data_IF_370571295723
#
_entry.id   IF_370571295723
#
_cell.length_a   1.000
_cell.length_b   1.000
_cell.length_c   1.000
_cell.angle_alpha   90.00
_cell.angle_beta   90.00
_cell.angle_gamma   90.00
#
_symmetry.space_group_name_H-M   'P 1'
#
loop_
_entity.id
_entity.type
_entity.pdbx_description
1 polymer ?
#
# COMPACT_ATOMS: atom_id res chain seq x y z
N UNK A 1 52.19 -21.42 41.65
CA UNK A 1 51.44 -20.14 41.24
C UNK A 1 51.89 -19.90 39.44
N UNK A 2 51.19 -20.08 38.83
CA UNK A 2 51.16 -20.09 37.00
C UNK A 2 52.67 -19.89 36.37
N UNK A 3 52.71 -21.28 35.84
CA UNK A 3 52.28 -21.56 34.50
C UNK A 3 53.07 -20.54 33.56
N UNK A 4 54.24 -20.85 32.51
CA UNK A 4 54.51 -21.58 31.30
C UNK A 4 54.04 -20.29 30.52
N UNK A 5 55.70 -20.19 29.93
CA UNK A 5 56.40 -19.98 28.41
C UNK A 5 57.24 -20.79 27.94
N UNK A 6 56.67 -21.98 26.70
CA UNK A 6 57.82 -22.31 25.75
C UNK A 6 56.91 -23.00 24.60
N UNK A 7 57.30 -22.70 24.06
CA UNK A 7 57.69 -23.65 22.21
C UNK A 7 58.48 -22.86 20.91
N UNK A 8 59.77 -23.30 20.98
CA UNK A 8 60.66 -23.08 19.67
C UNK A 8 59.47 -23.74 17.97
N UNK A 9 60.26 -23.18 16.97
CA UNK A 9 59.76 -23.60 15.41
C UNK A 9 59.43 -24.44 14.74
N UNK A 10 58.49 -25.06 13.79
CA UNK A 10 58.27 -26.19 13.29
C UNK A 10 59.17 -26.15 11.97
N UNK A 11 60.43 -27.57 11.81
CA UNK A 11 60.57 -27.80 10.47
C UNK A 11 60.20 -29.06 10.02
N UNK A 12 60.53 -29.28 9.11
CA UNK A 12 60.56 -30.39 7.98
C UNK A 12 59.47 -31.17 8.00
N UNK A 13 58.81 -31.17 6.80
CA UNK A 13 59.15 -31.93 5.47
C UNK A 13 58.86 -33.82 5.64
N UNK A 14 57.47 -33.58 4.87
CA UNK A 14 57.66 -35.37 3.96
C UNK A 14 56.97 -35.67 2.77
N UNK A 15 57.87 -35.72 2.31
CA UNK A 15 56.96 -35.91 0.23
C UNK A 15 57.24 -37.79 -0.12
N UNK A 16 55.77 -37.72 -0.42
CA UNK A 16 55.80 -39.34 -0.91
C UNK A 16 54.92 -38.95 -2.47
N UNK A 17 54.99 -38.84 -4.01
CA UNK A 17 55.27 -39.77 -4.85
C UNK A 17 54.35 -41.24 -4.83
N UNK A 18 53.69 -41.44 -5.64
CA UNK A 18 53.27 -41.53 -6.94
C UNK A 18 52.03 -42.86 -7.31
N UNK A 19 52.09 -42.53 -9.05
CA UNK A 19 51.67 -43.41 -9.47
C UNK A 19 49.71 -43.52 -9.59
N UNK A 20 49.12 -43.88 -10.73
CA UNK A 20 49.37 -44.12 -12.05
C UNK A 20 48.83 -43.58 -13.13
N UNK A 21 48.97 -43.35 -14.50
CA UNK A 21 48.01 -42.85 -15.64
C UNK A 21 47.13 -43.99 -15.84
N UNK A 22 46.00 -44.12 -16.60
CA UNK A 22 45.48 -44.65 -17.60
C UNK A 22 44.22 -43.57 -18.71
N UNK A 23 44.62 -43.53 -19.24
CA UNK A 23 43.42 -43.07 -20.77
C UNK A 23 42.20 -43.57 -20.90
N UNK A 24 41.56 -42.84 -21.36
CA UNK A 24 40.10 -42.33 -21.62
C UNK A 24 39.18 -41.39 -22.31
N UNK A 25 39.58 -41.41 -23.23
CA UNK A 25 38.46 -40.73 -24.54
C UNK A 25 37.09 -40.56 -23.78
N UNK A 26 36.41 -39.67 -23.84
CA UNK A 26 35.13 -39.44 -24.15
C UNK A 26 34.37 -38.41 -24.32
N UNK A 27 34.06 -38.16 -25.33
CA UNK A 27 33.15 -37.62 -26.20
C UNK A 27 32.61 -36.81 -25.03
N UNK A 28 32.59 -35.18 -25.53
CA UNK A 28 31.39 -34.09 -24.90
C UNK A 28 30.14 -35.11 -24.92
N UNK A 29 29.12 -35.25 -23.67
CA UNK A 29 27.73 -34.85 -23.88
C UNK A 29 27.73 -34.38 -22.60
N UNK A 30 27.16 -33.05 -22.36
CA UNK A 30 26.70 -31.84 -21.51
C UNK A 30 25.55 -32.63 -20.54
N UNK A 31 25.70 -32.68 -19.10
CA UNK A 31 24.19 -33.62 -19.18
C UNK A 31 22.86 -32.53 -19.59
N UNK A 32 22.51 -32.97 -19.97
CA UNK A 32 20.79 -32.13 -20.39
C UNK A 32 20.73 -31.75 -18.77
N UNK A 33 21.03 -30.29 -19.00
CA UNK A 33 20.07 -29.29 -18.14
C UNK A 33 18.35 -29.48 -18.56
N UNK A 34 17.40 -30.36 -17.98
CA UNK A 34 16.17 -30.58 -17.86
C UNK A 34 15.76 -28.85 -17.59
N UNK A 35 15.08 -28.99 -18.66
CA UNK A 35 14.27 -27.41 -18.61
C UNK A 35 13.28 -28.00 -17.90
N UNK A 36 13.26 -26.97 -16.36
CA UNK A 36 12.09 -27.92 -15.38
C UNK A 36 11.26 -26.67 -16.32
N UNK A 37 9.72 -27.21 -16.32
CA UNK A 37 8.36 -26.67 -16.63
C UNK A 37 8.49 -24.82 -15.84
N UNK A 38 8.17 -23.82 -16.36
CA UNK A 38 8.25 -22.41 -15.95
C UNK A 38 6.56 -22.49 -15.22
N UNK A 39 6.19 -23.50 -14.13
CA UNK A 39 5.08 -23.83 -13.59
C UNK A 39 5.29 -21.86 -13.06
N UNK A 40 4.09 -21.35 -13.11
CA UNK A 40 3.54 -20.29 -12.21
C UNK A 40 4.05 -18.83 -12.54
N UNK A 41 3.72 -18.37 -13.06
CA UNK A 41 3.65 -16.60 -13.16
C UNK A 41 2.88 -16.58 -12.27
N UNK A 42 3.15 -15.73 -10.98
CA UNK A 42 1.98 -15.29 -10.37
C UNK A 42 0.59 -14.55 -10.85
N UNK A 43 -0.29 -15.65 -10.73
CA UNK A 43 -1.64 -15.23 -10.77
C UNK A 43 -2.00 -13.64 -10.98
N UNK A 44 -2.43 -13.40 -12.35
CA UNK A 44 -2.86 -11.93 -12.56
C UNK A 44 -4.56 -12.22 -11.29
N UNK A 45 -4.37 -11.25 -9.87
CA UNK A 45 -5.91 -11.27 -9.55
C UNK A 45 -6.76 -10.54 -10.57
N UNK A 46 -7.64 -11.38 -10.46
CA UNK A 46 -8.97 -11.20 -11.19
C UNK A 46 -9.87 -10.08 -10.54
N UNK A 47 -9.22 -8.71 -11.02
CA UNK A 47 -9.83 -7.73 -10.70
C UNK A 47 -11.48 -7.60 -10.43
N UNK A 48 -11.97 -7.06 -9.82
CA UNK A 48 -13.72 -6.75 -9.57
C UNK A 48 -14.68 -7.25 -11.04
N UNK A 49 -15.62 -7.44 -10.93
CA UNK A 49 -16.57 -7.71 -11.46
C UNK A 49 -17.17 -6.30 -12.44
N UNK A 50 -16.71 -6.74 -13.91
CA UNK A 50 -17.55 -5.67 -15.15
C UNK A 50 -17.71 -3.90 -14.51
N UNK A 51 -17.03 -3.20 -14.15
CA UNK A 51 -16.87 -1.97 -14.24
C UNK A 51 -16.92 -1.42 -15.37
N UNK A 52 -17.22 -0.53 -16.12
CA UNK A 52 -17.26 0.06 -17.26
C UNK A 52 -15.48 0.75 -17.87
N UNK A 53 -15.04 1.31 -16.58
CA UNK A 53 -13.64 1.37 -16.88
C UNK A 53 -13.00 1.31 -15.19
N UNK A 54 -11.73 1.01 -15.43
CA UNK A 54 -10.36 0.49 -14.37
C UNK A 54 -9.19 1.26 -14.65
N UNK A 55 -8.58 1.32 -13.36
CA UNK A 55 -6.82 1.53 -13.65
C UNK A 55 -6.67 0.74 -12.47
N UNK A 56 -5.69 -0.23 -12.70
CA UNK A 56 -4.69 -0.53 -11.79
C UNK A 56 -3.55 0.20 -12.02
N UNK A 57 -2.49 0.70 -10.99
CA UNK A 57 -1.62 1.62 -10.71
C UNK A 57 0.12 0.46 -10.18
N UNK A 58 0.29 0.59 -11.08
CA UNK A 58 1.57 -0.01 -10.44
C UNK A 58 3.31 0.52 -10.13
N UNK A 59 3.27 0.63 -9.14
CA UNK A 59 4.47 2.10 -8.70
C UNK A 59 5.58 1.80 -8.13
N UNK A 60 6.51 1.36 -8.83
CA UNK A 60 7.90 0.96 -8.64
C UNK A 60 8.99 1.96 -8.15
N UNK A 61 8.96 1.55 -6.96
CA UNK A 61 9.84 2.45 -6.14
C UNK A 61 11.49 2.11 -6.61
N UNK A 62 12.32 2.24 -7.27
CA UNK A 62 13.76 2.00 -7.70
C UNK A 62 14.83 2.60 -7.21
N UNK A 63 14.41 3.61 -5.66
CA UNK A 63 15.49 4.34 -5.28
C UNK A 63 15.62 3.71 -4.15
N UNK A 64 16.80 4.14 -3.08
CA UNK A 64 16.99 3.47 -2.04
C UNK A 64 16.55 4.35 -0.80
N UNK A 65 15.52 5.08 -1.26
CA UNK A 65 14.68 5.57 0.19
C UNK A 65 13.41 4.88 0.19
N UNK A 66 12.64 5.28 1.60
CA UNK A 66 11.61 4.98 1.66
C UNK A 66 10.42 6.01 1.32
N UNK A 67 9.14 5.53 0.94
CA UNK A 67 8.13 6.57 0.73
C UNK A 67 6.99 6.07 2.11
N UNK A 68 6.16 7.57 2.42
CA UNK A 68 5.31 7.56 2.65
C UNK A 68 4.58 8.11 2.88
N UNK A 69 3.13 7.61 2.47
CA UNK A 69 2.02 8.40 1.66
C UNK A 69 1.62 9.49 2.99
N UNK A 70 1.35 10.52 2.53
CA UNK A 70 0.71 11.74 2.65
C UNK A 70 -0.85 12.23 2.12
N UNK A 71 -0.84 11.56 1.07
CA UNK A 71 -2.43 11.76 0.68
C UNK A 71 -3.13 10.75 -0.60
N UNK A 72 -3.71 9.98 -0.46
CA UNK A 72 -4.59 9.40 -1.66
C UNK A 72 -6.12 10.01 -1.74
N UNK A 73 -6.68 10.18 -2.87
CA UNK A 73 -8.27 10.46 -3.01
C UNK A 73 -8.35 9.82 -4.34
N UNK A 74 -9.80 9.35 -4.47
CA UNK A 74 -10.68 9.52 -6.34
C UNK A 74 -10.94 10.29 -6.25
N UNK A 75 -11.02 11.42 -7.28
CA UNK A 75 -11.92 12.51 -7.70
C UNK A 75 -13.44 11.61 -8.09
N UNK A 76 -12.78 10.77 -8.93
CA UNK A 76 -14.27 9.77 -9.62
C UNK A 76 -14.09 8.17 -8.95
N UNK A 77 -14.94 7.60 -9.24
CA UNK A 77 -14.57 5.72 -9.21
C UNK A 77 -14.64 5.46 -7.58
N UNK A 78 -14.15 4.37 -7.54
CA UNK A 78 -14.61 3.84 -6.03
C UNK A 78 -13.06 2.51 -6.10
N UNK A 79 -12.03 3.10 -4.85
CA UNK A 79 -11.21 1.67 -5.07
C UNK A 79 -11.51 0.33 -4.94
N UNK A 80 -10.97 -0.22 -6.12
CA UNK A 80 -10.85 -1.83 -5.99
C UNK A 80 -10.67 -2.42 -4.39
N UNK A 81 -12.04 -3.52 -4.04
CA UNK A 81 -11.36 -4.22 -2.62
C UNK A 81 -10.00 -4.43 -2.43
N UNK A 82 -9.61 -3.81 -1.51
CA UNK A 82 -9.02 -3.91 -0.50
C UNK A 82 -7.29 -3.46 -1.62
N UNK A 83 -7.57 -3.40 -2.49
CA UNK A 83 -5.99 -3.01 -3.43
C UNK A 83 -6.08 -1.02 -3.29
N UNK A 84 -6.20 -0.79 -1.94
CA UNK A 84 -5.40 0.87 -1.82
C UNK A 84 -3.74 1.24 -2.00
N UNK A 85 -3.64 2.05 -2.08
CA UNK A 85 -2.67 2.51 -2.37
C UNK A 85 -1.72 2.17 -0.80
N UNK A 86 -0.72 1.86 -0.43
CA UNK A 86 -0.26 1.60 0.74
C UNK A 86 0.34 2.59 1.55
N UNK A 87 0.48 2.72 2.56
CA UNK A 87 1.02 3.83 3.87
C UNK A 87 2.52 3.83 3.42
N UNK A 88 2.96 2.91 3.19
CA UNK A 88 4.53 2.98 2.92
C UNK A 88 4.90 2.32 1.70
N UNK A 89 5.94 2.90 0.67
CA UNK A 89 6.26 2.11 0.03
C UNK A 89 7.79 1.36 0.27
N UNK A 90 8.43 0.47 0.24
CA UNK A 90 9.76 0.14 0.95
C UNK A 90 10.86 0.12 -0.54
N UNK A 91 12.04 0.40 -0.48
CA UNK A 91 13.05 0.63 -1.25
C UNK A 91 13.37 -0.48 -2.47
N UNK A 92 12.96 -0.27 -3.40
CA UNK A 92 13.29 -1.53 -4.62
C UNK A 92 12.02 -2.34 -4.50
N UNK A 93 10.56 -2.10 -4.33
CA UNK A 93 9.82 -2.38 -4.00
C UNK A 93 8.52 -1.94 -5.39
N UNK A 94 7.17 -2.74 -6.05
CA UNK A 94 6.53 -2.16 -6.78
C UNK A 94 5.08 -2.66 -6.30
N UNK A 95 4.62 -2.17 -5.42
CA UNK A 95 3.53 -1.90 -4.79
C UNK A 95 2.45 -1.87 -6.24
N UNK A 96 1.07 -2.35 -5.87
CA UNK A 96 -0.11 -2.42 -7.02
C UNK A 96 -1.24 -1.93 -6.06
N UNK A 97 -1.79 -1.08 -6.72
CA UNK A 97 -3.37 -0.63 -5.96
C UNK A 97 -4.34 -0.21 -7.24
N UNK A 98 -5.42 -0.19 -7.26
CA UNK A 98 -6.66 0.24 -8.68
C UNK A 98 -7.64 0.60 -7.95
N UNK A 99 -8.59 1.45 -9.03
CA UNK A 99 -9.81 1.81 -8.90
C UNK A 99 -10.72 1.76 -9.87
N UNK A 100 -12.03 1.41 -10.29
CA UNK A 100 -12.86 1.57 -11.21
C UNK A 100 -14.31 2.40 -11.14
N UNK A 101 -15.02 2.61 -12.20
CA UNK A 101 -15.79 3.53 -12.26
C UNK A 101 -17.00 2.83 -11.38
N UNK A 102 -17.74 3.36 -10.11
CA UNK A 102 -18.95 3.06 -9.55
C UNK A 102 -20.18 3.67 -9.79
N UNK A 103 -20.22 5.03 -10.70
CA UNK A 103 -21.05 5.79 -10.69
C UNK A 103 -21.61 5.46 -12.28
N UNK A 104 -22.81 5.68 -12.59
CA UNK A 104 -23.78 6.20 -13.56
C UNK A 104 -22.69 7.26 -14.83
N UNK A 105 -22.28 6.32 -16.13
CA UNK A 105 -21.73 7.05 -17.16
C UNK A 105 -20.56 7.96 -16.53
N UNK A 106 -19.74 7.34 -15.69
CA UNK A 106 -18.38 7.48 -14.77
C UNK A 106 -17.42 7.17 -15.09
N UNK A 107 -15.98 7.84 -14.97
CA UNK A 107 -14.52 7.39 -15.60
C UNK A 107 -14.61 6.88 -13.77
N UNK A 108 -12.88 6.75 -13.28
CA UNK A 108 -12.36 6.52 -12.22
C UNK A 108 -10.87 7.36 -12.16
N UNK A 109 -11.34 8.36 -11.90
CA UNK A 109 -9.62 9.26 -11.77
C UNK A 109 -9.29 9.61 -10.23
N UNK A 110 -8.10 9.45 -9.50
CA UNK A 110 -7.19 9.65 -8.76
C UNK A 110 -5.91 10.34 -8.26
N UNK A 111 -5.62 10.29 -7.13
CA UNK A 111 -4.01 10.87 -7.17
C UNK A 111 -3.12 10.39 -5.86
N UNK A 112 -2.28 10.53 -5.29
CA UNK A 112 -1.42 9.62 -4.56
C UNK A 112 -0.13 10.36 -4.45
N UNK A 113 -0.06 11.44 -2.92
CA UNK A 113 1.33 12.07 -2.88
C UNK A 113 2.06 10.96 -1.66
N UNK A 114 3.34 10.41 -2.26
CA UNK A 114 4.32 9.86 -1.31
C UNK A 114 4.99 10.84 -0.87
N UNK A 115 5.75 11.08 0.49
CA UNK A 115 6.55 12.00 0.76
C UNK A 115 8.03 10.93 1.16
N UNK A 116 9.17 11.31 0.68
CA UNK A 116 10.30 10.44 0.72
C UNK A 116 10.71 10.72 1.98
N UNK A 117 10.97 9.46 3.30
CA UNK A 117 11.37 9.22 3.91
C UNK A 117 12.61 9.76 4.58
N UNK A 118 12.50 10.84 5.79
CA UNK A 118 13.77 11.57 6.33
C UNK A 118 14.24 13.42 5.45
N UNK A 119 13.19 13.26 4.52
CA UNK A 119 13.12 15.10 3.75
C UNK A 119 11.49 15.66 4.02
N UNK A 120 11.13 16.49 3.10
CA UNK A 120 9.82 17.28 3.02
C UNK A 120 9.78 17.02 1.77
N UNK A 121 10.59 16.68 0.50
CA UNK A 121 10.08 16.35 -0.66
C UNK A 121 9.07 15.44 -1.00
N UNK A 122 8.03 15.36 -2.09
CA UNK A 122 6.91 14.26 -2.05
C UNK A 122 6.45 14.25 -3.49
N UNK A 123 6.72 12.97 -3.41
CA UNK A 123 6.28 12.35 -5.06
C UNK A 123 4.44 12.42 -5.36
N UNK A 124 4.08 12.77 -6.43
CA UNK A 124 3.01 12.63 -6.77
C UNK A 124 2.74 12.00 -8.22
N UNK A 125 1.48 11.56 -7.70
CA UNK A 125 0.58 10.57 -8.81
C UNK A 125 -0.82 10.66 -8.95
N UNK A 126 -0.72 10.73 -10.62
CA UNK A 126 -2.43 10.65 -10.90
C UNK A 126 -2.68 10.01 -11.98
N UNK A 127 -4.25 9.87 -11.78
CA UNK A 127 -4.46 8.36 -13.10
C UNK A 127 -6.00 9.26 -13.35
N UNK A 128 -6.43 8.81 -14.66
CA UNK A 128 -7.89 9.28 -14.94
C UNK A 128 -7.67 8.30 -16.14
N UNK A 129 -8.83 7.92 -15.75
CA UNK A 129 -9.51 6.50 -17.06
C UNK A 129 -11.47 6.69 -17.07
N UNK A 130 -11.41 8.31 -17.82
CA UNK A 130 -12.82 8.48 -18.10
C UNK A 130 -13.58 7.66 -19.05
N UNK A 131 -15.45 8.12 -18.54
CA UNK A 131 -15.84 7.54 -19.45
C UNK A 131 -16.27 7.48 -20.86
N UNK A 132 -15.46 8.41 -21.29
CA UNK A 132 -15.21 9.10 -22.54
C UNK A 132 -14.05 9.79 -22.80
N UNK A 133 -12.96 9.34 -23.78
CA UNK A 133 -12.23 10.22 -23.93
C UNK A 133 -10.78 9.52 -23.83
N UNK A 134 -9.69 9.75 -23.67
CA UNK A 134 -8.49 9.26 -23.52
C UNK A 134 -8.19 9.15 -22.16
N UNK A 135 -7.12 8.19 -21.72
CA UNK A 135 -7.04 8.05 -20.14
C UNK A 135 -5.78 8.99 -20.31
N UNK A 136 -5.29 9.96 -18.79
CA UNK A 136 -4.19 10.08 -18.61
C UNK A 136 -4.05 10.64 -17.10
N UNK A 137 -2.01 9.91 -17.21
CA UNK A 137 -1.71 9.70 -16.02
C UNK A 137 -0.22 11.03 -15.96
N UNK A 138 -0.60 10.97 -14.62
CA UNK A 138 0.72 11.91 -13.92
C UNK A 138 0.95 11.61 -13.14
N UNK A 139 2.89 11.67 -13.03
CA UNK A 139 4.42 11.65 -12.34
C UNK A 139 5.03 12.49 -12.50
N UNK A 140 4.51 13.33 -11.17
CA UNK A 140 5.79 14.74 -11.14
C UNK A 140 6.69 14.01 -9.46
N UNK A 141 7.95 13.90 -10.28
CA UNK A 141 9.08 13.09 -8.52
C UNK A 141 9.62 14.89 -8.44
N UNK A 142 10.04 15.17 -7.55
CA UNK A 142 10.98 16.27 -6.85
C UNK A 142 12.25 15.99 -7.15
N UNK A 143 13.41 17.13 -7.39
CA UNK A 143 14.44 17.17 -7.87
C UNK A 143 15.29 16.48 -7.30
N UNK A 144 15.84 15.52 -8.78
CA UNK A 144 16.93 14.68 -8.22
C UNK A 144 16.20 13.19 -8.26
N UNK A 145 15.33 13.05 -8.34
CA UNK A 145 14.51 12.18 -8.98
C UNK A 145 13.56 12.28 -10.10
N UNK A 146 13.68 11.07 -11.16
CA UNK A 146 12.86 10.97 -11.99
C UNK A 146 11.96 10.02 -12.13
N UNK A 147 10.36 10.50 -12.50
CA UNK A 147 9.32 9.76 -12.47
C UNK A 147 8.90 9.02 -13.77
N UNK A 148 9.01 8.11 -14.54
CA UNK A 148 8.72 7.67 -15.49
C UNK A 148 7.06 6.86 -15.72
N UNK A 149 6.44 7.20 -16.52
CA UNK A 149 5.32 6.70 -17.24
C UNK A 149 4.92 5.26 -17.98
N UNK A 150 4.92 4.57 -18.02
CA UNK A 150 5.08 3.68 -19.04
C UNK A 150 3.30 2.55 -18.90
N UNK A 151 2.84 2.67 -20.39
CA UNK A 151 1.69 1.98 -20.61
C UNK A 151 0.24 2.26 -19.65
N UNK A 152 -1.06 1.86 -20.20
CA UNK A 152 -1.68 2.69 -19.73
C UNK A 152 -2.83 2.64 -20.35
N UNK A 153 -3.18 2.14 -22.14
CA UNK A 153 -4.26 2.15 -22.62
C UNK A 153 -5.46 1.97 -22.34
N UNK A 154 -6.50 1.82 -23.11
CA UNK A 154 -7.82 1.02 -23.02
C UNK A 154 -8.47 0.91 -21.65
N UNK A 155 -10.51 0.40 -21.57
CA UNK A 155 -11.21 0.96 -20.72
C UNK A 155 -10.35 0.00 -19.04
N UNK A 156 -9.97 -1.06 -19.36
CA UNK A 156 -9.16 -1.04 -17.72
C UNK A 156 -7.44 -1.65 -17.88
N UNK A 157 -7.31 -0.23 -17.61
CA UNK A 157 -5.91 -0.35 -17.90
C UNK A 157 -5.15 -0.29 -16.63
N UNK A 158 -3.61 -0.84 -17.10
CA UNK A 158 -2.63 -0.91 -16.07
C UNK A 158 -1.77 0.30 -16.34
N UNK A 159 -1.57 0.88 -15.78
CA UNK A 159 -0.33 2.42 -15.54
C UNK A 159 0.77 1.89 -15.13
N UNK A 160 2.16 1.74 -15.26
CA UNK A 160 3.02 1.32 -14.53
C UNK A 160 3.98 2.90 -14.34
N UNK A 161 3.93 3.24 -13.32
CA UNK A 161 4.79 4.63 -12.70
C UNK A 161 6.14 4.11 -11.60
N UNK A 162 7.19 4.73 -12.27
CA UNK A 162 8.96 3.99 -11.48
C UNK A 162 9.01 5.41 -11.43
N UNK A 163 9.76 5.79 -9.72
CA UNK A 163 10.60 6.64 -9.23
C UNK A 163 11.81 6.18 -9.14
N UNK A 164 12.85 6.80 -10.08
CA UNK A 164 14.48 6.30 -10.07
C UNK A 164 14.84 7.42 -9.63
N UNK A 165 15.96 7.49 -8.94
CA UNK A 165 17.49 8.66 -9.08
C UNK A 165 17.74 8.75 -7.16
N UNK A 166 17.81 9.80 -6.54
CA UNK A 166 18.37 9.97 -5.37
C UNK A 166 18.85 11.49 -5.18
N UNK A 167 19.24 11.92 -4.14
CA UNK A 167 20.14 12.92 -3.78
C UNK A 167 21.77 12.72 -4.31
N UNK A 168 21.90 11.60 -3.89
CA UNK A 168 23.07 11.09 -4.42
C UNK A 168 23.33 11.47 -6.19
N UNK A 169 22.27 10.84 -6.78
CA UNK A 169 22.30 11.67 -8.08
C UNK A 169 22.26 12.77 -8.22
N UNK A 170 21.79 13.96 -7.54
CA UNK A 170 21.98 15.56 -7.64
C UNK A 170 23.17 16.21 -8.13
N UNK A 171 23.86 15.48 -8.47
CA UNK A 171 25.51 16.58 -8.41
C UNK A 171 25.65 17.03 -9.88
N UNK A 172 24.45 17.18 -10.43
CA UNK A 172 24.22 17.09 -11.62
C UNK A 172 23.01 18.35 -12.34
N UNK A 173 22.80 18.98 -12.53
CA UNK A 173 21.71 20.40 -12.52
C UNK A 173 20.43 20.26 -11.61
N UNK A 174 20.60 21.67 -11.01
CA UNK A 174 19.29 22.72 -10.26
C UNK A 174 19.28 23.63 -11.30
N UNK A 175 18.03 23.41 -11.38
CA UNK A 175 17.43 25.18 -11.44
C UNK A 175 16.21 25.71 -12.02
N UNK A 176 14.74 25.49 -11.51
CA UNK A 176 13.83 26.12 -12.02
C UNK A 176 12.67 25.10 -12.45
N UNK A 177 11.79 24.88 -11.05
CA UNK A 177 10.09 25.42 -11.21
C UNK A 177 9.71 24.94 -10.32
N UNK A 178 9.82 26.08 -8.95
CA UNK A 178 8.49 25.71 -8.13
C UNK A 178 7.71 26.78 -7.66
N UNK A 179 6.30 26.91 -8.24
CA UNK A 179 5.42 27.59 -7.89
C UNK A 179 3.84 27.46 -9.00
N UNK A 180 3.63 26.39 -8.38
CA UNK A 180 1.79 26.05 -9.01
C UNK A 180 1.29 24.59 -8.05
N UNK A 181 0.62 25.15 -6.87
CA UNK A 181 -0.04 23.76 -5.80
C UNK A 181 -0.74 24.62 -5.07
N UNK A 182 -1.67 25.20 -5.06
CA UNK A 182 -2.71 25.57 -3.66
C UNK A 182 -3.99 26.09 -4.29
N UNK A 183 -4.90 25.17 -4.62
CA UNK A 183 -6.01 25.86 -4.59
C UNK A 183 -7.02 24.46 -5.28
N UNK A 184 -7.77 24.22 -4.30
CA UNK A 184 -9.15 23.08 -4.42
C UNK A 184 -9.96 22.83 -2.96
N UNK A 185 -10.58 23.58 -2.43
CA UNK A 185 -11.87 23.73 -2.05
C UNK A 185 -12.51 22.80 -0.91
N UNK A 186 -12.75 23.00 0.46
CA UNK A 186 -13.57 23.20 1.10
C UNK A 186 -14.80 22.71 0.72
N UNK A 187 -15.46 21.71 0.75
CA UNK A 187 -16.64 20.87 0.63
C UNK A 187 -16.93 20.37 1.86
N UNK A 188 -17.93 20.88 3.45
CA UNK A 188 -18.59 20.55 4.18
C UNK A 188 -19.66 19.51 4.03
N UNK A 189 -19.43 18.15 3.68
CA UNK A 189 -20.05 17.05 3.54
C UNK A 189 -21.27 17.26 4.49
N UNK A 190 -22.58 16.92 3.73
CA UNK A 190 -23.73 16.95 4.81
C UNK A 190 -24.09 15.82 5.98
N UNK A 191 -23.33 14.71 5.91
CA UNK A 191 -22.82 13.52 6.65
C UNK A 191 -21.51 13.03 6.47
N UNK A 192 -21.26 12.75 7.76
CA UNK A 192 -19.79 12.32 8.05
C UNK A 192 -19.27 11.59 9.40
N UNK A 193 -18.23 10.51 8.93
CA UNK A 193 -18.29 9.77 10.61
C UNK A 193 -16.85 9.28 10.46
N UNK A 194 -16.21 10.27 11.60
CA UNK A 194 -15.07 9.63 11.48
C UNK A 194 -14.54 8.70 13.22
N UNK A 195 -14.10 7.16 12.48
CA UNK A 195 -13.79 6.39 13.47
C UNK A 195 -12.37 6.61 13.96
N UNK A 196 -12.46 6.00 15.24
CA UNK A 196 -11.33 5.95 15.95
C UNK A 196 -11.25 4.37 16.30
N UNK A 197 -9.77 3.34 16.01
CA UNK A 197 -9.81 2.38 16.93
C UNK A 197 -8.42 2.55 17.65
N UNK A 198 -8.19 2.29 19.15
CA UNK A 198 -7.47 2.01 19.76
C UNK A 198 -7.31 0.58 20.04
N UNK A 199 -5.92 0.28 20.34
CA UNK A 199 -5.92 -1.16 20.31
C UNK A 199 -4.96 -1.37 21.49
N UNK A 200 -5.54 -1.80 22.40
CA UNK A 200 -5.08 -2.63 24.07
C UNK A 200 -5.32 -4.42 23.76
N UNK A 201 -5.19 -4.81 22.67
CA UNK A 201 -5.22 -6.20 22.28
C UNK A 201 -3.64 -6.35 22.67
N UNK A 202 -2.92 -5.70 22.88
CA UNK A 202 -1.39 -6.28 22.83
C UNK A 202 -0.79 -6.95 21.88
N UNK A 203 -1.58 -6.89 20.42
CA UNK A 203 -1.04 -7.43 18.99
C UNK A 203 -1.42 -6.31 17.85
N UNK A 204 -0.14 -6.18 17.05
CA UNK A 204 -0.12 -5.67 15.95
C UNK A 204 -1.12 -5.69 14.84
N UNK A 205 -2.29 -4.81 14.71
CA UNK A 205 -3.23 -4.88 13.70
C UNK A 205 -2.83 -4.36 12.07
N UNK A 206 -2.97 -5.52 11.46
CA UNK A 206 -2.62 -4.56 9.71
C UNK A 206 -3.77 -5.11 9.01
N UNK A 207 -4.13 -3.77 8.19
CA UNK A 207 -5.26 -3.67 7.69
C UNK A 207 -5.48 -4.63 6.36
N UNK A 208 -6.19 -5.88 6.25
CA UNK A 208 -6.01 -6.58 5.69
C UNK A 208 -7.61 -5.80 4.04
N UNK A 209 -8.25 -4.97 4.81
CA UNK A 209 -9.44 -4.24 4.09
C UNK A 209 -10.30 -3.05 4.46
N UNK A 210 -10.58 -2.36 3.68
CA UNK A 210 -11.34 -1.04 3.69
C UNK A 210 -12.14 -0.86 2.41
N UNK A 211 -13.24 -0.71 2.69
CA UNK A 211 -14.52 -0.47 1.75
C UNK A 211 -15.66 0.40 1.89
N UNK A 212 -16.33 0.99 1.29
CA UNK A 212 -17.29 1.57 1.36
C UNK A 212 -18.56 1.25 0.93
N UNK A 213 -19.47 0.94 1.20
CA UNK A 213 -20.97 0.58 0.29
C UNK A 213 -21.63 2.00 -0.32
N UNK A 214 -21.50 3.29 0.68
CA UNK A 214 -21.96 4.45 0.12
C UNK A 214 -20.73 5.78 1.00
N UNK A 215 -21.04 7.17 0.13
CA UNK A 215 -19.79 7.74 0.56
C UNK A 215 -18.58 7.82 -0.20
N UNK A 216 -17.50 8.46 0.57
CA UNK A 216 -16.05 8.90 -0.06
C UNK A 216 -15.47 9.11 1.46
N UNK A 217 -14.25 8.26 1.34
CA UNK A 217 -13.16 8.62 2.23
C UNK A 217 -13.26 10.73 2.62
N UNK A 218 -13.16 10.62 3.54
CA UNK A 218 -12.98 12.17 3.89
C UNK A 218 -11.18 12.65 3.18
N UNK A 219 -10.86 13.63 3.11
CA UNK A 219 -9.57 14.04 2.76
C UNK A 219 -8.16 13.49 3.62
N UNK A 220 -7.70 12.42 3.37
CA UNK A 220 -6.55 11.58 3.87
C UNK A 220 -6.43 11.32 4.88
N UNK A 221 -8.22 10.62 5.00
CA UNK A 221 -8.78 9.50 6.76
C UNK A 221 -8.72 8.52 6.10
N UNK A 222 -7.89 7.95 5.27
CA UNK A 222 -8.12 6.28 5.04
C UNK A 222 -7.67 5.37 6.75
N UNK A 223 -8.67 4.54 6.76
CA UNK A 223 -7.86 3.55 7.91
C UNK A 223 -6.32 3.01 7.80
N UNK A 224 -5.82 3.08 8.98
CA UNK A 224 -4.34 3.07 8.67
C UNK A 224 -3.97 1.97 8.26
N UNK A 225 -2.82 1.16 7.59
CA UNK A 225 -2.44 0.18 7.61
C UNK A 225 -2.03 -1.10 8.54
N UNK A 226 -1.51 -0.34 9.80
CA UNK A 226 -0.72 -0.71 11.06
C UNK A 226 -1.51 -0.08 11.75
N UNK A 227 -1.58 -0.65 12.87
CA UNK A 227 -1.77 0.33 14.84
C UNK A 227 -1.29 -0.81 15.17
N UNK A 228 -0.26 -0.44 16.01
CA UNK A 228 0.51 -0.95 17.03
C UNK A 228 0.29 -1.14 18.04
N UNK A 229 0.64 -2.33 18.96
CA UNK A 229 -0.06 -2.54 20.33
C UNK A 229 -0.16 -0.68 21.05
N UNK A 230 -1.16 -0.36 22.06
CA UNK A 230 -1.49 0.73 22.67
C UNK A 230 -1.73 1.97 21.85
N UNK A 231 -1.44 1.75 20.33
CA UNK A 231 -1.28 2.87 19.67
C UNK A 231 -3.00 3.17 19.14
N UNK A 232 -3.38 4.06 18.26
CA UNK A 232 -5.13 4.49 18.01
C UNK A 232 -4.49 4.88 16.71
N UNK A 233 -5.73 4.13 15.62
CA UNK A 233 -6.18 4.61 14.29
C UNK A 233 -7.01 5.17 14.16
N UNK A 234 -6.98 6.08 13.26
CA UNK A 234 -8.37 6.89 13.10
C UNK A 234 -8.29 7.40 11.55
N UNK A 235 -9.75 7.29 10.66
CA UNK A 235 -10.49 7.18 9.68
C UNK A 235 -11.55 8.37 9.09
N UNK A 236 -11.84 8.99 8.58
CA UNK A 236 -13.23 9.38 7.95
C UNK A 236 -13.61 9.10 6.76
N UNK A 237 -15.24 9.27 6.63
CA UNK A 237 -15.84 8.78 5.55
C UNK A 237 -17.20 10.04 5.28
N UNK A 238 -17.62 10.57 4.25
CA UNK A 238 -18.54 11.49 4.33
C UNK A 238 -19.57 10.83 3.34
N UNK A 239 -20.49 11.46 3.01
CA UNK A 239 -21.66 11.90 1.82
C UNK A 239 -21.00 12.27 0.50
N UNK A 240 -21.04 11.80 -0.34
CA UNK A 240 -21.03 12.00 -1.77
C UNK A 240 -21.54 12.75 -2.75
N UNK A 241 -23.03 12.16 -2.23
CA UNK A 241 -24.52 12.43 -3.25
C UNK A 241 -25.65 12.99 -2.78
N UNK A 242 -26.49 13.34 -3.53
CA UNK A 242 -27.70 13.56 -3.31
C UNK A 242 -28.43 12.90 -2.28
N UNK A 243 -28.76 13.38 -1.14
CA UNK A 243 -29.20 12.76 -0.07
C UNK A 243 -28.87 11.33 0.73
N UNK A 244 -27.57 11.10 0.25
CA UNK A 244 -26.84 9.56 0.49
C UNK A 244 -25.80 9.93 1.95
N UNK A 245 -26.15 8.83 2.56
CA UNK A 245 -25.13 8.99 3.83
C UNK A 245 -23.74 7.82 3.66
N UNK A 246 -23.26 7.84 4.40
CA UNK A 246 -21.73 7.27 4.60
C UNK A 246 -21.75 5.95 5.24
N UNK A 247 -21.25 4.90 4.73
CA UNK A 247 -21.13 3.33 5.29
C UNK A 247 -19.94 2.94 4.59
N UNK A 248 -19.91 1.94 5.46
CA UNK A 248 -18.26 1.55 4.91
C UNK A 248 -17.97 0.51 6.45
N UNK A 249 -16.69 -0.60 5.91
CA UNK A 249 -16.23 -1.21 7.20
C UNK A 249 -14.78 -1.38 6.85
N UNK A 250 -13.93 -1.12 8.00
CA UNK A 250 -12.80 -1.70 7.68
C UNK A 250 -12.10 -3.00 8.52
N UNK A 251 -11.26 -4.02 7.44
CA UNK A 251 -10.72 -5.07 8.07
C UNK A 251 -9.60 -5.04 8.82
N UNK A 252 -8.96 -5.82 9.25
CA UNK A 252 -7.66 -6.00 10.29
C UNK A 252 -7.01 -7.19 10.30
N UNK A 253 -6.24 -8.06 10.43
CA UNK A 253 -5.48 -8.75 11.13
C UNK A 253 -4.73 -8.91 12.14
N UNK A 254 -4.64 -9.39 13.10
CA UNK A 254 -3.93 -9.78 14.24
C UNK A 254 -2.34 -10.03 13.93
N UNK A 255 -1.75 -9.70 14.72
CA UNK A 255 -0.32 -10.28 14.79
C UNK A 255 -0.62 -11.64 15.76
N UNK A 256 -0.33 -12.62 15.45
CA UNK A 256 -0.58 -14.30 16.18
C UNK A 256 -1.75 -14.66 15.42
N UNK A 257 -2.34 -14.07 14.87
CA UNK A 257 -3.51 -14.97 14.54
C UNK A 257 -4.80 -14.18 15.28
N UNK A 258 -6.14 -14.04 14.38
CA UNK A 258 -7.46 -13.48 14.47
C UNK A 258 -7.49 -12.26 13.86
N UNK A 259 -8.55 -11.61 14.01
CA UNK A 259 -9.16 -10.50 13.21
C UNK A 259 -10.11 -9.73 13.90
N UNK A 260 -10.16 -8.21 13.54
CA UNK A 260 -10.77 -7.54 13.75
C UNK A 260 -11.54 -6.64 12.41
N UNK A 261 -12.82 -6.25 12.44
CA UNK A 261 -13.76 -5.89 11.60
C UNK A 261 -14.55 -4.60 12.37
N UNK A 262 -14.64 -3.45 11.91
CA UNK A 262 -15.26 -2.18 12.22
C UNK A 262 -15.98 -1.94 10.67
N UNK A 263 -16.92 -1.98 11.42
CA UNK A 263 -18.35 -1.73 10.30
C UNK A 263 -19.25 -0.27 11.10
N UNK A 264 -19.31 0.83 10.17
CA UNK A 264 -20.08 2.04 10.38
C UNK A 264 -21.20 2.05 8.96
N UNK A 265 -22.57 3.20 9.73
CA UNK A 265 -23.24 3.46 8.77
C UNK A 265 -23.91 4.19 9.38
N UNK A 266 -23.64 5.55 8.81
CA UNK A 266 -24.52 7.05 8.74
C UNK A 266 -25.44 7.64 7.67
N UNK A 267 -26.94 7.07 7.88
CA UNK A 267 -27.59 7.65 6.73
C UNK A 267 -28.20 8.94 6.74
N UNK A 268 -28.61 8.61 5.05
CA UNK A 268 -29.07 10.48 4.90
C UNK A 268 -30.53 10.71 6.05
N UNK A 269 -30.96 9.70 6.00
CA UNK A 269 -32.38 9.48 6.99
C UNK A 269 -32.28 8.21 7.87
N UNK A 270 -32.10 8.25 8.94
CA UNK A 270 -32.17 7.27 10.20
C UNK A 270 -31.63 7.32 11.31
N UNK A 271 -30.99 5.93 12.12
CA UNK A 271 -29.70 6.20 12.96
C UNK A 271 -28.74 5.71 12.75
N UNK A 272 -27.61 6.30 12.83
CA UNK A 272 -26.58 5.48 12.80
C UNK A 272 -26.06 4.03 13.45
N UNK A 273 -25.69 3.06 12.78
CA UNK A 273 -25.34 1.68 12.90
C UNK A 273 -23.89 1.91 13.29
N UNK A 274 -23.49 0.62 14.35
CA UNK A 274 -22.00 0.58 13.89
C UNK A 274 -21.47 -1.25 14.76
N UNK A 275 -20.80 -1.10 14.20
CA UNK A 275 -20.21 -2.71 14.59
C UNK A 275 -18.61 -3.30 14.96
N UNK A 276 -18.36 -4.10 15.75
CA UNK A 276 -16.94 -4.31 15.90
C UNK A 276 -17.02 -5.62 16.05
N UNK A 277 -16.59 -6.76 14.87
CA UNK A 277 -16.37 -8.31 15.75
C UNK A 277 -15.01 -8.28 15.61
N UNK A 278 -14.68 -8.94 16.52
CA UNK A 278 -13.10 -9.19 16.77
C UNK A 278 -13.30 -10.94 17.59
N UNK A 279 -12.27 -11.64 16.73
CA UNK A 279 -11.98 -12.89 17.27
C UNK A 279 -12.30 -13.44 18.39
N UNK A 280 -12.63 -14.65 19.04
CA UNK A 280 -12.68 -14.80 20.58
C UNK A 280 -10.86 -14.66 21.47
N UNK A 281 -11.32 -14.63 22.54
CA UNK A 281 -10.19 -14.10 23.45
C UNK A 281 -9.94 -12.62 23.37
N UNK A 282 -10.72 -11.77 22.67
CA UNK A 282 -10.75 -10.35 22.86
C UNK A 282 -12.46 -9.48 22.95
N UNK A 283 -12.85 -8.66 23.36
CA UNK A 283 -13.36 -8.05 23.68
C UNK A 283 -13.56 -6.31 22.97
N UNK A 284 -14.77 -5.87 21.91
CA UNK A 284 -14.42 -4.73 21.30
C UNK A 284 -15.50 -3.98 22.24
N UNK A 285 -15.13 -2.66 22.62
CA UNK A 285 -16.22 -1.67 22.99
C UNK A 285 -16.64 -0.60 22.28
N UNK A 286 -17.50 0.28 22.33
CA UNK A 286 -18.19 1.34 21.68
C UNK A 286 -18.08 2.92 22.17
N UNK A 287 -17.81 3.70 22.16
CA UNK A 287 -18.28 4.53 23.11
C UNK A 287 -18.35 6.15 21.62
N UNK A 288 -19.75 6.54 21.53
CA UNK A 288 -20.15 7.56 20.82
C UNK A 288 -20.74 7.12 19.15
N UNK A 289 -20.57 7.99 18.48
CA UNK A 289 -21.09 7.55 17.15
C UNK A 289 -22.79 8.45 16.94
N UNK A 290 -22.79 9.52 17.65
CA UNK A 290 -24.33 9.85 17.59
C UNK A 290 -24.55 10.97 16.62
N UNK A 291 -25.57 11.83 16.40
CA UNK A 291 -25.29 13.21 14.98
C UNK A 291 -25.10 13.11 13.81
N UNK A 292 -25.38 13.80 12.72
CA UNK A 292 -25.05 13.90 11.23
C UNK A 292 -23.67 13.98 11.07
N UNK A 293 -22.37 14.44 11.45
CA UNK A 293 -21.02 14.74 11.47
C UNK A 293 -20.35 13.37 13.01
N UNK A 294 -20.69 12.44 12.98
CA UNK A 294 -20.28 11.21 13.94
C UNK A 294 -19.21 11.36 14.24
N UNK A 295 -18.80 11.10 15.62
CA UNK A 295 -17.80 10.34 15.93
C UNK A 295 -17.70 9.19 16.74
N UNK A 296 -17.02 8.45 16.02
CA UNK A 296 -16.69 6.85 16.92
C UNK A 296 -15.69 6.07 17.36
N UNK A 297 -15.81 5.92 18.60
CA UNK A 297 -14.39 5.24 19.13
C UNK A 297 -14.51 3.50 19.20
N UNK A 298 -13.58 2.80 18.75
CA UNK A 298 -14.01 1.14 19.18
C UNK A 298 -12.33 0.95 19.82
N UNK A 299 -12.73 0.26 20.79
CA UNK A 299 -11.01 -0.16 21.46
C UNK A 299 -11.21 -1.83 21.89
N UNK A 300 -10.54 -2.08 21.65
CA UNK A 300 -10.11 -3.59 21.08
C UNK A 300 -9.48 -3.87 22.45
N UNK A 301 -9.67 -5.07 23.45
CA UNK A 301 -9.32 -5.50 24.34
C UNK A 301 -8.83 -7.18 24.55
N UNK A 302 -8.01 -7.53 25.41
CA UNK A 302 -8.33 -9.20 25.79
C UNK A 302 -8.82 -9.06 26.68
N UNK A 303 -9.79 -10.36 26.58
CA UNK A 303 -10.77 -11.06 27.91
C UNK A 303 -9.81 -11.46 28.60
N UNK A 304 -10.52 -11.08 29.55
CA UNK A 304 -9.16 -12.19 30.90
C UNK A 304 -9.84 -13.41 30.82
#
# INVERSE_FOLDING_TARGET
MSLRSARRPARLRAVALSVAALAGAAAGLAPAAQAAPATDAPASASMSASSARSVAVAFGNNTDQQLIRTYSTLSHGCWDNDSLPPDYVAKHTSPRWGSHSCGMLTGTEGYTNFKIAGTDQVVYLHWDNPYSGHNSYGCDAPAGYNCAISEGGGNNATVYMTLSGGPARLTARTANVARAAAVARTASAARSTRVTLTNYSGRSFVRTGASLSHGIWSENTLPPSLINPSDSGSWQSESDGFLTGTEGRATYTMSGGGTVSVGWDNPFSGHNSYSCDVSAGFACDRVGGDGDNARVTFTVRRTA
#
